data_IF_787320716475
#
_entry.id   IF_787320716475
#
_cell.length_a   1.000
_cell.length_b   1.000
_cell.length_c   1.000
_cell.angle_alpha   90.00
_cell.angle_beta   90.00
_cell.angle_gamma   90.00
#
_symmetry.space_group_name_H-M   'P 1'
#
loop_
_entity.id
_entity.type
_entity.pdbx_description
1 polymer ?
#
# COMPACT_ATOMS: atom_id res chain seq x y z
N UNK A 1 -13.94 28.35 -11.92
CA UNK A 1 -12.91 27.93 -10.47
C UNK A 1 -12.64 26.44 -10.72
N UNK A 2 -11.42 25.87 -10.03
CA UNK A 2 -11.37 24.75 -10.09
C UNK A 2 -12.42 23.77 -9.67
N UNK A 3 -12.40 22.63 -10.47
CA UNK A 3 -13.44 21.70 -10.13
C UNK A 3 -13.98 20.89 -9.02
N UNK A 4 -14.61 21.57 -8.10
CA UNK A 4 -14.94 20.52 -6.59
C UNK A 4 -15.34 19.39 -6.79
N UNK A 5 -14.38 18.52 -6.83
CA UNK A 5 -14.53 17.17 -6.83
C UNK A 5 -13.48 16.10 -7.60
N UNK A 6 -12.67 16.75 -8.14
CA UNK A 6 -11.35 16.42 -9.08
C UNK A 6 -10.33 16.76 -8.75
N UNK A 7 -8.98 15.80 -8.31
CA UNK A 7 -7.73 16.20 -7.61
C UNK A 7 -7.10 14.94 -6.73
N UNK A 8 -6.14 15.26 -6.61
CA UNK A 8 -4.84 13.88 -5.98
C UNK A 8 -5.36 13.96 -4.70
N UNK A 9 -5.82 15.16 -3.85
CA UNK A 9 -6.13 14.60 -2.61
C UNK A 9 -7.63 14.17 -2.50
N UNK A 10 -8.67 14.53 -3.56
CA UNK A 10 -9.83 13.40 -3.41
C UNK A 10 -9.65 12.28 -3.80
N UNK A 11 -8.83 11.68 -4.47
CA UNK A 11 -8.43 10.56 -5.28
C UNK A 11 -7.59 9.54 -4.01
N UNK A 12 -6.15 10.22 -2.92
CA UNK A 12 -6.08 9.45 -2.07
C UNK A 12 -7.06 9.45 -0.86
N UNK A 13 -7.89 10.63 -0.58
CA UNK A 13 -8.92 9.85 0.12
C UNK A 13 -10.00 8.17 0.02
N UNK A 14 -10.25 8.74 -1.26
CA UNK A 14 -11.23 7.17 -2.12
C UNK A 14 -9.94 5.84 -1.54
N UNK A 15 -8.64 6.23 -2.15
CA UNK A 15 -7.79 5.37 -1.61
C UNK A 15 -7.43 4.25 -0.66
N UNK A 16 -7.48 5.76 0.14
CA UNK A 16 -7.23 5.34 2.03
C UNK A 16 -8.41 4.22 2.25
N UNK A 17 -9.53 4.77 2.00
CA UNK A 17 -10.73 4.33 2.49
C UNK A 17 -10.83 2.80 1.97
N UNK A 18 -10.45 2.68 1.02
CA UNK A 18 -10.33 1.14 -0.29
C UNK A 18 -8.80 0.44 0.77
N UNK A 19 -7.83 0.63 0.95
CA UNK A 19 -6.76 -0.02 1.65
C UNK A 19 -6.95 -0.31 3.07
N UNK A 20 -7.71 0.63 3.78
CA UNK A 20 -7.71 0.04 5.08
C UNK A 20 -8.69 -1.08 5.36
N UNK A 21 -9.52 -1.81 5.17
CA UNK A 21 -9.69 -3.27 5.26
C UNK A 21 -8.57 -4.06 5.04
N UNK A 22 -8.08 -4.00 4.09
CA UNK A 22 -6.59 -4.99 3.51
C UNK A 22 -5.89 -5.30 4.56
N UNK A 23 -5.23 -3.50 4.97
CA UNK A 23 -4.12 -3.45 6.05
C UNK A 23 -4.43 -3.89 7.54
N UNK A 24 -5.83 -3.83 7.25
CA UNK A 24 -6.38 -3.76 8.81
C UNK A 24 -6.72 -5.34 8.81
N UNK A 25 -6.90 -6.48 8.05
CA UNK A 25 -6.82 -7.87 7.95
C UNK A 25 -5.57 -8.24 8.01
N UNK A 26 -4.41 -7.88 7.15
CA UNK A 26 -3.21 -7.84 7.41
C UNK A 26 -1.92 -8.03 9.03
N UNK A 27 -2.47 -6.67 9.36
CA UNK A 27 -2.17 -6.46 10.75
C UNK A 27 -2.99 -7.00 11.59
N UNK A 28 -3.79 -7.51 11.61
CA UNK A 28 -4.72 -8.86 12.42
C UNK A 28 -3.83 -10.37 12.47
N UNK A 29 -3.69 -10.86 11.25
CA UNK A 29 -2.53 -11.28 11.00
C UNK A 29 -0.97 -11.76 11.95
N UNK A 30 -0.64 -10.33 11.82
CA UNK A 30 0.54 -10.04 12.06
C UNK A 30 0.56 -10.07 13.68
N UNK A 31 -0.42 -9.27 14.12
CA UNK A 31 -0.57 -9.72 15.87
C UNK A 31 -0.98 -10.57 16.03
N UNK A 32 -1.25 -11.86 15.46
CA UNK A 32 -1.80 -13.14 15.90
C UNK A 32 -0.33 -14.02 16.36
N UNK A 33 0.69 -13.77 15.65
CA UNK A 33 1.71 -14.06 15.52
C UNK A 33 2.81 -14.32 16.77
N UNK A 34 2.11 -13.13 17.88
CA UNK A 34 2.85 -12.55 18.70
C UNK A 34 2.53 -14.05 20.14
N UNK A 35 2.94 -14.52 20.57
CA UNK A 35 3.07 -15.41 21.39
C UNK A 35 2.26 -15.60 22.41
N UNK A 36 0.68 -16.01 23.00
CA UNK A 36 0.09 -15.67 24.04
C UNK A 36 1.29 -15.58 25.33
N UNK A 37 1.65 -16.29 25.32
CA UNK A 37 2.75 -16.09 27.07
C UNK A 37 3.58 -15.09 26.64
N UNK A 38 3.71 -14.51 26.23
CA UNK A 38 4.25 -13.34 26.47
C UNK A 38 3.68 -12.12 26.73
N UNK A 39 2.13 -11.86 25.90
CA UNK A 39 1.20 -11.31 26.64
C UNK A 39 0.47 -11.80 27.58
N UNK A 40 0.06 -12.21 28.56
CA UNK A 40 -0.35 -13.04 30.04
C UNK A 40 0.96 -12.72 30.73
N UNK A 41 1.96 -13.37 30.71
CA UNK A 41 3.10 -12.57 31.56
C UNK A 41 3.40 -11.37 31.92
N UNK A 42 3.03 -10.31 30.63
CA UNK A 42 2.87 -8.88 30.90
C UNK A 42 1.95 -8.25 31.66
N UNK A 43 0.56 -9.00 31.04
CA UNK A 43 -0.37 -8.94 31.86
C UNK A 43 -0.62 -9.26 33.48
N UNK A 44 0.44 -9.93 34.30
CA UNK A 44 0.31 -10.82 35.16
C UNK A 44 1.43 -9.74 36.16
N UNK A 45 2.51 -9.22 34.81
CA UNK A 45 3.22 -8.25 36.21
C UNK A 45 2.29 -6.74 35.89
N UNK A 46 1.07 -6.75 35.87
CA UNK A 46 0.09 -5.71 35.95
C UNK A 46 0.27 -4.31 34.87
N UNK A 47 0.92 -5.00 33.97
CA UNK A 47 0.99 -4.26 32.72
C UNK A 47 -0.65 -4.02 32.23
N UNK A 48 -1.06 -2.74 31.42
CA UNK A 48 -2.17 -2.07 30.92
C UNK A 48 -2.14 -3.13 29.13
N UNK A 49 -3.42 -2.95 28.65
CA UNK A 49 -3.43 -3.47 27.23
C UNK A 49 -2.77 -2.36 26.52
N UNK A 50 -2.12 -1.27 26.60
CA UNK A 50 -1.44 0.03 26.01
C UNK A 50 -0.02 -0.40 26.22
N UNK A 51 0.45 -0.71 27.35
CA UNK A 51 1.76 -1.19 27.07
C UNK A 51 2.41 -2.19 26.86
N UNK A 52 1.10 -3.23 26.38
CA UNK A 52 1.67 -4.35 26.12
C UNK A 52 1.53 -4.12 24.36
N UNK A 53 0.73 -3.41 24.27
CA UNK A 53 1.07 -2.84 22.55
C UNK A 53 2.06 -2.51 22.24
N UNK A 54 2.58 -1.20 23.24
CA UNK A 54 3.29 -0.78 22.55
C UNK A 54 5.39 -1.57 22.70
N UNK A 55 5.37 -1.63 23.94
CA UNK A 55 6.46 -2.83 24.57
C UNK A 55 6.51 -4.26 24.27
N UNK A 56 5.70 -4.79 23.89
CA UNK A 56 5.60 -6.14 23.40
C UNK A 56 5.47 -6.60 21.91
N UNK A 57 4.36 -6.10 21.62
CA UNK A 57 3.76 -6.52 20.32
C UNK A 57 4.01 -5.97 19.19
N UNK A 58 4.03 -4.82 19.21
CA UNK A 58 4.88 -3.38 18.30
C UNK A 58 6.09 -3.88 17.95
N UNK A 59 7.37 -4.05 18.75
CA UNK A 59 8.44 -4.44 18.87
C UNK A 59 8.90 -5.63 18.46
N UNK A 60 8.01 -7.04 18.76
CA UNK A 60 7.54 -8.01 18.09
C UNK A 60 7.45 -8.47 16.80
N UNK A 61 6.80 -7.71 16.50
CA UNK A 61 5.98 -7.76 14.92
C UNK A 61 6.59 -6.41 14.19
N UNK A 62 7.58 -5.53 14.61
CA UNK A 62 8.45 -4.28 13.57
C UNK A 62 8.28 -4.73 12.05
N UNK A 63 9.04 -5.93 11.86
CA UNK A 63 9.72 -6.44 10.60
C UNK A 63 8.35 -6.76 9.35
N UNK A 64 7.27 -7.32 10.67
CA UNK A 64 5.65 -7.49 9.90
C UNK A 64 4.72 -6.76 9.83
N UNK A 65 4.97 -5.64 10.40
CA UNK A 65 3.71 -4.00 10.18
C UNK A 65 4.62 -3.57 9.28
N UNK A 66 6.27 -3.27 9.09
CA UNK A 66 6.55 -3.05 8.01
C UNK A 66 6.39 -3.35 6.17
N UNK A 67 6.30 -5.16 6.57
CA UNK A 67 6.01 -5.35 5.18
C UNK A 67 4.71 -5.62 4.87
N UNK A 68 3.63 -5.17 5.82
CA UNK A 68 2.48 -5.08 6.00
C UNK A 68 2.15 -3.35 5.39
N UNK A 69 2.59 -2.92 5.65
CA UNK A 69 2.56 -1.18 5.20
C UNK A 69 2.86 -1.64 3.29
N UNK A 70 4.22 -2.06 3.19
CA UNK A 70 4.65 -2.79 1.90
C UNK A 70 3.60 -2.91 1.11
N UNK A 71 2.49 -4.04 1.51
CA UNK A 71 1.86 -4.87 0.80
C UNK A 71 0.83 -3.70 0.80
N UNK A 72 0.52 -3.34 1.30
CA UNK A 72 -0.79 -1.79 1.31
C UNK A 72 -0.68 -1.06 0.49
N UNK A 73 0.62 -0.42 0.13
CA UNK A 73 0.96 0.17 -0.84
C UNK A 73 1.27 -0.46 -2.06
N UNK A 74 1.87 -1.44 -2.22
CA UNK A 74 1.48 -1.98 -3.73
C UNK A 74 0.19 -2.53 -4.30
N UNK A 75 -0.40 -2.71 -2.94
CA UNK A 75 -2.13 -2.75 -3.21
C UNK A 75 -2.82 -1.48 -3.72
N UNK A 76 -2.35 -0.16 -3.31
CA UNK A 76 -2.44 0.76 -3.25
C UNK A 76 -2.45 1.34 -4.65
N UNK A 77 -1.31 1.02 -5.59
CA UNK A 77 -0.52 1.03 -6.72
C UNK A 77 -1.17 0.47 -7.64
N UNK A 78 -2.43 -1.00 -7.09
CA UNK A 78 -3.13 -1.20 -8.20
C UNK A 78 -4.31 -1.23 -8.28
N UNK A 79 -5.02 -0.49 -7.17
CA UNK A 79 -5.99 -0.02 -7.17
C UNK A 79 -6.46 1.64 -8.78
N UNK A 80 -5.40 1.14 -9.28
CA UNK A 80 -5.13 1.99 -10.26
C UNK A 80 -6.68 2.46 -10.99
N UNK A 81 -7.80 1.85 -11.63
CA UNK A 81 -9.15 2.23 -11.86
C UNK A 81 -9.73 3.10 -11.15
N UNK A 82 -9.96 2.88 -9.73
CA UNK A 82 -10.00 3.97 -9.32
C UNK A 82 -10.00 5.70 -8.72
N UNK A 83 -9.01 5.64 -9.44
CA UNK A 83 -7.69 6.79 -9.17
C UNK A 83 -7.85 7.49 -10.58
N UNK A 84 -7.98 6.59 -11.67
CA UNK A 84 -7.98 7.08 -13.25
C UNK A 84 -8.96 8.19 -13.17
N UNK A 85 -10.12 7.60 -12.56
CA UNK A 85 -11.56 8.46 -12.83
C UNK A 85 -11.59 9.53 -11.63
N UNK A 86 -11.18 9.99 -10.86
CA UNK A 86 -11.07 10.55 -10.01
C UNK A 86 -10.13 11.58 -9.84
N UNK A 87 -8.60 11.60 -10.67
CA UNK A 87 -8.10 12.54 -10.38
C UNK A 87 -7.90 13.28 -11.61
N UNK A 88 -8.76 12.81 -12.53
CA UNK A 88 -8.96 14.22 -13.81
C UNK A 88 -8.34 13.88 -14.88
N UNK A 89 -7.29 12.91 -15.16
CA UNK A 89 -6.38 12.62 -16.03
C UNK A 89 -5.61 14.09 -16.88
N UNK A 90 -4.66 14.95 -15.92
CA UNK A 90 -3.97 15.63 -16.82
C UNK A 90 -2.40 15.41 -16.73
N UNK A 91 -2.07 15.56 -17.87
CA UNK A 91 -0.77 15.12 -17.83
C UNK A 91 0.13 16.78 -17.85
N UNK A 92 -0.41 17.08 -16.61
CA UNK A 92 0.60 18.72 -16.07
C UNK A 92 1.46 18.02 -14.54
N UNK A 93 2.34 18.27 -14.29
CA UNK A 93 3.29 18.14 -13.39
C UNK A 93 2.94 19.79 -12.59
N UNK A 94 2.07 19.32 -11.73
CA UNK A 94 1.67 20.24 -10.52
C UNK A 94 1.75 19.76 -9.30
N UNK A 95 2.26 20.81 -8.36
CA UNK A 95 2.73 20.36 -7.06
C UNK A 95 1.63 20.61 -6.08
N UNK A 96 0.51 21.21 -6.22
CA UNK A 96 -0.56 21.53 -5.74
C UNK A 96 -1.46 20.34 -5.43
N UNK A 97 -2.05 19.79 -4.40
CA UNK A 97 -2.96 18.47 -4.08
C UNK A 97 -4.38 18.94 -4.42
N UNK A 98 -4.31 19.90 -4.63
CA UNK A 98 -5.88 20.03 -5.86
C UNK A 98 -5.87 20.34 -6.68
N UNK A 99 -4.83 20.15 -7.44
CA UNK A 99 -4.93 20.22 -8.87
C UNK A 99 -5.17 18.96 -9.56
N UNK A 100 -5.92 18.45 -10.98
CA UNK A 100 -5.88 17.69 -11.47
C UNK A 100 -4.66 16.70 -11.55
N UNK A 101 -4.00 15.53 -12.13
CA UNK A 101 -3.20 14.62 -11.97
C UNK A 101 -3.46 13.97 -13.17
N UNK A 102 -2.56 12.76 -13.19
CA UNK A 102 -2.68 11.61 -14.03
C UNK A 102 -1.25 10.46 -13.15
N UNK A 103 -2.10 9.17 -13.29
CA UNK A 103 -1.17 7.97 -12.94
C UNK A 103 -0.83 6.82 -14.16
N UNK A 104 0.41 6.74 -14.06
CA UNK A 104 1.57 5.90 -14.85
C UNK A 104 -0.09 4.69 -15.21
N UNK A 105 -0.40 4.08 -14.52
CA UNK A 105 -1.55 3.19 -14.86
C UNK A 105 -2.92 3.65 -15.96
N UNK A 106 -3.67 5.29 -15.44
CA UNK A 106 -4.39 6.16 -15.87
C UNK A 106 -4.11 6.08 -17.30
N UNK A 107 -2.96 6.41 -17.59
CA UNK A 107 -2.21 7.44 -18.57
C UNK A 107 -2.39 5.86 -19.71
N UNK A 108 -1.67 4.90 -19.14
CA UNK A 108 -1.86 3.51 -19.73
C UNK A 108 -3.32 2.90 -20.30
N UNK A 109 -4.28 3.15 -19.19
CA UNK A 109 -5.89 2.70 -19.75
C UNK A 109 -6.30 3.43 -20.46
N UNK A 110 -6.17 4.44 -20.63
CA UNK A 110 -6.85 5.41 -21.14
C UNK A 110 -6.18 5.97 -22.71
N UNK A 111 -5.31 5.86 -22.59
CA UNK A 111 -4.28 6.43 -24.51
C UNK A 111 -3.56 5.06 -25.13
N UNK A 112 -3.76 4.15 -24.14
CA UNK A 112 -3.17 2.77 -25.06
C UNK A 112 -4.37 2.37 -26.30
N UNK A 113 -5.40 2.49 -26.14
CA UNK A 113 -6.17 2.47 -27.50
C UNK A 113 -6.29 3.63 -28.64
N UNK A 114 -6.19 4.58 -28.35
CA UNK A 114 -5.94 5.60 -29.27
C UNK A 114 -4.53 6.65 -29.10
N UNK A 115 -3.88 5.24 -28.89
CA UNK A 115 -2.11 5.58 -29.20
C UNK A 115 -1.70 5.24 -30.96
N UNK A 116 -0.62 6.18 -31.53
CA UNK A 116 -0.02 5.62 -32.55
C UNK A 116 0.71 4.83 -32.28
N UNK A 117 1.51 4.47 -33.75
CA UNK A 117 2.81 3.35 -33.22
C UNK A 117 3.76 3.42 -32.31
N UNK A 118 4.47 4.99 -32.56
CA UNK A 118 5.75 5.43 -31.33
C UNK A 118 5.25 5.23 -30.15
N UNK A 119 3.95 6.26 -30.19
CA UNK A 119 3.40 6.67 -28.67
C UNK A 119 3.05 5.12 -27.38
N UNK A 120 2.43 4.09 -28.69
CA UNK A 120 1.74 2.66 -28.20
C UNK A 120 2.76 2.09 -27.44
N UNK A 121 4.44 2.64 -28.34
CA UNK A 121 5.55 1.53 -27.88
C UNK A 121 6.10 2.42 -26.23
N UNK A 122 6.17 3.76 -26.24
CA UNK A 122 6.70 4.24 -24.79
C UNK A 122 5.41 3.92 -23.76
N UNK A 123 3.76 3.39 -24.06
CA UNK A 123 3.30 3.16 -23.69
C UNK A 123 3.03 2.12 -22.85
N UNK A 124 4.05 1.07 -23.69
CA UNK A 124 4.39 -0.28 -23.23
C UNK A 124 5.95 -0.42 -21.99
N UNK A 125 6.39 0.81 -22.62
CA UNK A 125 7.70 0.64 -21.79
C UNK A 125 7.21 1.19 -20.57
N UNK A 126 6.82 2.18 -20.32
CA UNK A 126 5.69 2.57 -18.89
C UNK A 126 5.02 1.26 -18.12
N UNK A 127 4.04 0.87 -18.43
CA UNK A 127 3.42 -0.59 -18.52
C UNK A 127 4.91 -1.30 -17.86
N UNK A 128 6.12 -1.65 -18.44
CA UNK A 128 6.92 -2.53 -18.45
C UNK A 128 7.83 -1.96 -16.77
N UNK A 129 8.26 -0.95 -16.93
CA UNK A 129 8.21 -0.25 -15.57
C UNK A 129 7.85 -0.19 -14.14
N UNK A 130 6.39 0.29 -14.34
CA UNK A 130 5.37 -0.15 -13.47
C UNK A 130 5.30 -1.26 -12.74
N UNK A 131 5.41 -2.76 -13.66
CA UNK A 131 5.82 -3.87 -13.66
C UNK A 131 6.96 -4.29 -12.50
N UNK A 132 7.87 -3.64 -12.95
CA UNK A 132 9.06 -4.27 -12.75
C UNK A 132 9.01 -3.48 -11.16
N UNK A 133 8.99 -1.95 -10.79
CA UNK A 133 8.28 -1.51 -9.87
C UNK A 133 7.20 -2.03 -8.29
N UNK A 134 6.41 -2.33 -9.13
CA UNK A 134 5.53 -3.32 -8.42
C UNK A 134 6.07 -4.92 -7.84
N UNK A 135 6.17 -5.27 -8.70
CA UNK A 135 7.01 -6.61 -8.34
C UNK A 135 8.32 -6.39 -7.46
N UNK A 136 8.96 -5.41 -7.59
CA UNK A 136 9.92 -5.53 -6.20
C UNK A 136 9.43 -5.44 -5.07
N UNK A 137 8.58 -4.25 -4.81
CA UNK A 137 7.71 -3.71 -3.84
C UNK A 137 6.96 -5.10 -3.45
N UNK A 138 6.28 -5.79 -3.74
CA UNK A 138 5.55 -6.99 -3.37
C UNK A 138 6.34 -8.04 -3.44
N UNK A 139 7.30 -8.09 -3.72
CA UNK A 139 8.43 -9.26 -3.70
C UNK A 139 9.17 -9.09 -1.92
N UNK A 140 9.74 -7.84 -2.13
CA UNK A 140 10.39 -7.08 -0.70
C UNK A 140 9.08 -7.42 0.86
N UNK A 141 7.66 -7.01 0.32
CA UNK A 141 6.95 -7.24 1.14
C UNK A 141 6.89 -8.05 1.72
N UNK A 142 6.24 -9.59 0.76
CA UNK A 142 6.26 -10.91 1.01
C UNK A 142 7.43 -11.72 1.49
N UNK A 143 8.51 -11.20 1.33
CA UNK A 143 10.02 -12.27 1.72
C UNK A 143 10.16 -11.52 3.32
N UNK A 144 9.37 -9.84 3.66
CA UNK A 144 9.40 -9.72 4.90
C UNK A 144 8.75 -10.61 6.24
N UNK A 145 7.13 -10.73 5.58
CA UNK A 145 5.89 -11.71 5.88
C UNK A 145 6.82 -13.08 6.19
N UNK A 146 7.51 -13.69 5.23
CA UNK A 146 7.73 -15.21 5.30
C UNK A 146 8.98 -15.05 6.03
N UNK A 147 9.80 -14.19 6.38
CA UNK A 147 11.02 -14.39 7.44
C UNK A 147 9.87 -14.58 9.08
N UNK A 148 9.15 -13.94 9.24
CA UNK A 148 8.64 -13.84 10.24
C UNK A 148 7.95 -15.50 10.93
N UNK A 149 7.39 -16.16 10.24
CA UNK A 149 6.33 -17.36 10.32
C UNK A 149 7.61 -18.31 10.05
N UNK A 150 9.11 -18.16 9.77
CA UNK A 150 9.77 -19.06 9.53
C UNK A 150 10.65 -18.57 11.09
N UNK A 151 10.72 -17.85 12.00
CA UNK A 151 11.41 -17.43 13.21
C UNK A 151 10.36 -18.57 14.11
N UNK A 152 9.08 -18.58 13.87
CA UNK A 152 7.70 -19.43 14.78
C UNK A 152 8.17 -20.56 14.60
N UNK A 153 8.30 -21.04 13.58
CA UNK A 153 9.11 -22.66 13.63
C UNK A 153 10.27 -22.89 14.46
N UNK A 154 10.72 -22.37 14.35
CA UNK A 154 12.56 -22.25 15.28
C UNK A 154 12.48 -22.35 17.02
N UNK A 155 11.33 -22.27 17.52
CA UNK A 155 11.18 -22.27 18.71
C UNK A 155 9.81 -23.23 19.50
#
# INVERSE_FOLDING_TARGET
>A
GPPIGIGMLTAGFVLAIMVIPFVSSVMRDVFLTVPSRLKESAYALGATKWEVVWDIVLPYTKSAVVGGIFLGLGRALGETMAVAYVVGNTVRFSVSLLEPGTTIAALIANDFAEATDTYRSALLLLGFVLFIVTFFVLAIARLMLMQLARREGLK
#
